data_IF_748252016880
#
_entry.id   IF_748252016880
#
_cell.length_a   1.000
_cell.length_b   1.000
_cell.length_c   1.000
_cell.angle_alpha   90.00
_cell.angle_beta   90.00
_cell.angle_gamma   90.00
#
_symmetry.space_group_name_H-M   'P 1'
#
loop_
_entity.id
_entity.type
_entity.pdbx_description
1 polymer ?
#
# COMPACT_ATOMS: atom_id res chain seq x y z
N UNK A 1 -33.31 17.46 39.19
CA UNK A 1 -32.11 17.51 38.48
C UNK A 1 -30.93 19.13 38.02
N UNK A 2 -30.28 19.22 38.93
CA UNK A 2 -29.22 20.50 38.67
C UNK A 2 -28.49 20.79 37.28
N UNK A 3 -29.09 21.75 36.75
CA UNK A 3 -28.41 21.57 35.45
C UNK A 3 -27.45 23.16 36.29
N UNK A 4 -25.84 22.68 35.29
CA UNK A 4 -25.12 23.24 35.67
C UNK A 4 -24.79 24.37 34.74
N UNK A 5 -25.16 25.69 35.80
CA UNK A 5 -25.51 27.49 34.64
C UNK A 5 -24.10 27.60 34.35
N UNK A 6 -22.89 27.01 34.04
CA UNK A 6 -21.54 27.07 33.69
C UNK A 6 -21.25 26.75 31.84
N UNK A 7 -22.39 25.56 31.51
CA UNK A 7 -22.46 25.46 30.34
C UNK A 7 -23.19 26.66 29.15
N UNK A 8 -24.01 27.49 29.87
CA UNK A 8 -24.85 28.02 29.74
C UNK A 8 -24.49 29.90 29.34
N UNK A 9 -23.17 29.66 30.35
CA UNK A 9 -22.74 30.97 29.96
C UNK A 9 -22.10 31.19 28.98
N UNK A 10 -20.97 29.83 28.25
CA UNK A 10 -20.34 29.73 27.30
C UNK A 10 -20.68 30.33 25.80
N UNK A 11 -22.47 29.90 25.74
CA UNK A 11 -23.25 29.91 24.61
C UNK A 11 -23.36 31.37 24.19
N UNK A 12 -23.52 32.38 25.37
CA UNK A 12 -24.07 33.65 25.33
C UNK A 12 -22.56 34.45 25.03
N UNK A 13 -21.14 34.11 24.81
CA UNK A 13 -20.49 34.95 24.57
C UNK A 13 -20.12 35.20 23.16
N UNK A 14 -19.81 36.33 22.14
CA UNK A 14 -19.70 36.57 20.90
C UNK A 14 -18.63 36.13 20.75
N UNK A 15 -17.83 37.18 21.99
CA UNK A 15 -16.15 36.39 21.62
C UNK A 15 -15.63 35.06 21.67
N UNK A 16 -16.01 34.41 22.65
CA UNK A 16 -16.07 33.26 23.02
C UNK A 16 -15.98 32.57 21.32
N UNK A 17 -17.35 32.36 21.11
CA UNK A 17 -17.79 31.62 19.23
C UNK A 17 -16.90 32.20 18.88
N UNK A 18 -16.80 33.05 18.27
CA UNK A 18 -15.25 33.72 16.98
C UNK A 18 -14.35 33.45 17.75
N UNK A 19 -13.72 33.07 18.85
CA UNK A 19 -12.50 32.72 19.15
C UNK A 19 -12.55 31.39 18.60
N UNK A 20 -13.31 30.40 18.99
CA UNK A 20 -13.51 28.78 19.20
C UNK A 20 -13.50 28.45 17.67
N UNK A 21 -14.71 29.51 16.83
CA UNK A 21 -14.42 29.29 15.42
C UNK A 21 -13.56 29.73 14.50
N UNK A 22 -12.77 30.67 15.36
CA UNK A 22 -11.13 30.94 13.89
C UNK A 22 -10.15 29.99 14.26
N UNK A 23 -10.91 29.43 15.57
CA UNK A 23 -9.66 28.33 16.38
C UNK A 23 -9.76 26.96 15.39
N UNK A 24 -10.89 26.60 15.26
CA UNK A 24 -11.50 25.56 14.47
C UNK A 24 -10.93 25.26 13.20
N UNK A 25 -11.56 26.83 12.24
CA UNK A 25 -10.94 27.19 10.94
C UNK A 25 -9.54 27.28 10.90
N UNK A 26 -8.63 27.63 11.47
CA UNK A 26 -7.13 28.10 11.32
C UNK A 26 -6.55 26.83 11.40
N UNK A 27 -7.01 25.74 12.89
CA UNK A 27 -6.09 24.42 12.87
C UNK A 27 -6.73 23.72 11.66
N UNK A 28 -8.19 23.50 11.37
CA UNK A 28 -8.99 22.56 10.09
C UNK A 28 -8.26 23.14 8.82
N UNK A 29 -7.79 24.62 8.55
CA UNK A 29 -7.30 25.04 7.44
C UNK A 29 -5.77 24.71 7.59
N UNK A 30 -4.86 24.77 8.15
CA UNK A 30 -3.59 24.26 8.78
C UNK A 30 -3.78 22.41 8.28
N UNK A 31 -3.97 21.82 8.85
CA UNK A 31 -4.48 20.50 8.58
C UNK A 31 -4.62 20.30 7.34
N UNK A 32 -5.53 21.31 6.17
CA UNK A 32 -5.89 20.69 5.18
C UNK A 32 -5.05 20.85 4.48
N UNK A 33 -4.30 22.27 4.16
CA UNK A 33 -3.15 22.52 3.52
C UNK A 33 -1.60 21.81 4.04
N UNK A 34 -1.65 21.18 5.15
CA UNK A 34 -0.73 20.16 5.40
C UNK A 34 -1.09 18.50 4.67
N UNK A 35 -2.01 18.64 4.55
CA UNK A 35 -2.88 17.31 3.69
C UNK A 35 -2.42 17.66 2.22
N UNK A 36 -2.87 18.53 1.60
CA UNK A 36 -2.31 18.75 0.70
C UNK A 36 -1.21 19.20 -0.49
N UNK A 37 -0.63 19.87 0.71
CA UNK A 37 0.88 20.26 0.66
C UNK A 37 2.02 19.22 0.81
N UNK A 38 1.27 18.42 1.94
CA UNK A 38 2.42 17.23 2.13
C UNK A 38 3.30 15.94 0.97
N UNK A 39 4.41 16.09 0.91
CA UNK A 39 4.60 15.11 -0.29
C UNK A 39 5.10 13.96 -0.44
N UNK A 40 3.89 13.49 -0.06
CA UNK A 40 3.48 12.19 -0.14
C UNK A 40 3.25 11.67 -1.83
N UNK A 41 4.28 10.96 -2.10
CA UNK A 41 4.56 10.78 -3.41
C UNK A 41 3.08 10.06 -3.79
N UNK A 42 2.42 10.71 -4.63
CA UNK A 42 1.02 9.70 -5.85
C UNK A 42 1.00 8.53 -6.10
N UNK A 43 2.87 8.18 -6.22
CA UNK A 43 3.09 7.09 -6.64
C UNK A 43 4.14 6.61 -6.49
N UNK A 44 4.50 5.39 -6.13
CA UNK A 44 5.88 4.32 -6.54
C UNK A 44 6.09 3.77 -7.02
N UNK A 45 7.58 3.50 -7.90
CA UNK A 45 7.78 2.36 -8.63
C UNK A 45 8.83 1.65 -8.12
N UNK A 46 8.79 0.11 -8.14
CA UNK A 46 9.92 -0.77 -7.72
C UNK A 46 9.79 -1.60 -9.00
N UNK A 47 11.19 -1.80 -9.50
CA UNK A 47 11.10 -2.94 -10.26
C UNK A 47 12.24 -4.27 -9.76
N UNK A 48 11.39 -5.23 -10.13
CA UNK A 48 12.13 -6.11 -9.15
C UNK A 48 12.34 -7.38 -10.03
N UNK A 49 13.03 -8.58 -9.68
CA UNK A 49 13.58 -9.05 -10.14
C UNK A 49 14.29 -10.55 -9.05
N UNK A 50 13.76 -11.58 -8.83
CA UNK A 50 13.83 -12.97 -7.79
C UNK A 50 13.53 -14.08 -8.48
N UNK A 51 14.31 -15.22 -7.82
CA UNK A 51 14.52 -16.59 -8.49
C UNK A 51 13.95 -17.31 -7.07
N UNK A 52 13.05 -18.00 -7.36
CA UNK A 52 12.89 -19.20 -6.30
C UNK A 52 13.37 -20.24 -6.67
N UNK A 53 14.61 -21.10 -5.98
CA UNK A 53 14.67 -22.04 -5.86
C UNK A 53 14.25 -23.58 -5.22
N UNK A 54 13.22 -24.24 -6.29
CA UNK A 54 12.66 -25.20 -5.98
C UNK A 54 13.09 -26.56 -4.99
N UNK A 55 13.74 -26.75 -6.11
CA UNK A 55 15.06 -27.81 -5.80
C UNK A 55 15.97 -27.50 -7.03
N UNK A 56 17.15 -28.59 -6.62
CA UNK A 56 18.11 -28.24 -7.72
C UNK A 56 18.03 -28.42 -8.78
N UNK A 57 16.73 -28.71 -9.62
CA UNK A 57 16.43 -28.57 -10.76
C UNK A 57 15.31 -27.73 -11.17
N UNK A 58 14.98 -27.13 -10.74
CA UNK A 58 13.42 -26.60 -10.79
C UNK A 58 13.60 -25.19 -10.08
N UNK A 59 13.43 -24.21 -10.49
CA UNK A 59 13.41 -22.74 -10.24
C UNK A 59 12.27 -21.83 -10.65
N UNK A 60 11.71 -20.65 -10.25
CA UNK A 60 11.17 -20.04 -10.73
C UNK A 60 11.74 -18.76 -10.96
N UNK A 61 11.52 -17.63 -12.03
CA UNK A 61 11.96 -16.31 -12.25
C UNK A 61 10.71 -15.63 -12.51
N UNK A 62 10.61 -14.38 -11.30
CA UNK A 62 9.50 -13.92 -11.51
C UNK A 62 10.32 -12.33 -11.63
N UNK A 63 9.86 -11.37 -12.82
CA UNK A 63 10.72 -10.16 -13.13
C UNK A 63 9.52 -9.47 -13.82
N UNK A 64 9.60 -8.11 -13.02
CA UNK A 64 8.84 -7.29 -13.29
C UNK A 64 8.40 -5.91 -13.08
N UNK A 65 7.60 -5.15 -12.81
CA UNK A 65 7.82 -3.62 -12.26
C UNK A 65 6.38 -3.72 -10.97
N UNK A 66 6.89 -3.68 -10.20
CA UNK A 66 5.09 -3.15 -9.02
C UNK A 66 5.37 -1.37 -9.22
N UNK A 67 4.15 -0.64 -9.26
CA UNK A 67 3.37 0.32 -8.94
C UNK A 67 2.66 0.22 -8.01
N UNK A 68 2.85 0.63 -6.96
CA UNK A 68 1.63 1.20 -6.17
C UNK A 68 1.47 2.82 -6.17
N UNK A 69 -0.04 3.08 -6.31
CA UNK A 69 -0.64 4.37 -6.41
C UNK A 69 -1.71 4.76 -4.74
N UNK A 70 -1.70 5.55 -4.61
CA UNK A 70 -2.20 6.07 -3.50
C UNK A 70 -3.86 6.27 -3.99
N UNK A 71 -4.84 5.97 -3.75
CA UNK A 71 -5.99 6.32 -4.06
C UNK A 71 -6.80 7.34 -3.18
N UNK A 72 -6.85 7.21 -2.12
CA UNK A 72 -7.32 8.37 -1.20
C UNK A 72 -6.18 8.17 0.11
N UNK A 73 -6.99 8.26 1.39
CA UNK A 73 -6.01 8.55 2.62
C UNK A 73 -5.12 7.13 3.24
N UNK A 74 -6.24 6.26 3.35
CA UNK A 74 -7.00 4.91 3.99
C UNK A 74 -6.45 4.02 2.53
N UNK A 75 -6.82 4.25 1.52
CA UNK A 75 -7.23 3.31 0.47
C UNK A 75 -5.98 3.58 -0.81
N UNK A 76 -5.22 2.76 -1.70
CA UNK A 76 -5.05 2.50 -2.67
C UNK A 76 -4.86 1.35 -3.38
N UNK A 77 -4.01 0.96 -4.25
CA UNK A 77 -3.91 0.16 -5.34
C UNK A 77 -2.30 -0.45 -5.38
N UNK A 78 -1.90 -1.77 -5.78
CA UNK A 78 -0.80 -2.27 -6.54
C UNK A 78 -0.87 -2.94 -7.50
N UNK A 79 -0.14 -2.70 -8.93
CA UNK A 79 -0.11 -3.05 -10.18
C UNK A 79 1.16 -3.98 -10.33
N UNK A 80 1.13 -5.09 -11.02
CA UNK A 80 2.74 -5.67 -10.98
C UNK A 80 2.71 -6.03 -12.52
N UNK A 81 3.39 -5.56 -13.41
CA UNK A 81 3.48 -5.89 -14.83
C UNK A 81 4.70 -6.74 -14.97
N UNK A 82 4.86 -7.74 -15.93
CA UNK A 82 6.09 -8.27 -16.06
C UNK A 82 6.18 -9.89 -16.19
N UNK A 83 6.93 -10.77 -16.21
CA UNK A 83 6.83 -12.19 -16.75
C UNK A 83 6.95 -13.42 -15.23
N UNK A 84 6.85 -13.96 -15.69
CA UNK A 84 7.20 -15.21 -15.17
C UNK A 84 8.00 -16.64 -15.93
N UNK A 85 9.14 -17.07 -15.52
CA UNK A 85 9.38 -18.14 -16.22
C UNK A 85 9.75 -19.42 -15.26
N UNK A 86 9.06 -20.81 -15.72
CA UNK A 86 9.71 -21.46 -14.80
C UNK A 86 11.13 -22.60 -15.39
N UNK A 87 12.02 -22.90 -14.83
CA UNK A 87 13.34 -23.84 -15.45
C UNK A 87 12.65 -25.14 -14.58
N UNK A 88 13.50 -25.99 -15.38
CA UNK A 88 13.58 -27.87 -15.08
C UNK A 88 14.52 -27.87 -15.78
N UNK A 89 14.77 -28.85 -15.21
CA UNK A 89 16.40 -30.03 -15.16
C UNK A 89 17.90 -28.59 -16.07
N UNK A 90 17.35 -27.16 -15.44
CA UNK A 90 19.03 -26.28 -15.50
C UNK A 90 17.90 -25.79 -16.90
N UNK A 91 16.64 -25.67 -17.27
CA UNK A 91 16.33 -25.45 -19.14
C UNK A 91 14.94 -24.55 -18.69
N UNK A 92 15.15 -23.81 -19.60
CA UNK A 92 13.13 -22.79 -19.53
C UNK A 92 12.57 -24.31 -19.56
N UNK A 93 11.25 -23.86 -19.23
CA UNK A 93 9.96 -24.74 -19.37
C UNK A 93 8.86 -24.36 -20.10
N UNK A 94 9.32 -23.67 -21.40
CA UNK A 94 8.23 -23.22 -22.13
C UNK A 94 8.58 -21.53 -22.08
N UNK A 95 7.79 -21.14 -22.75
CA UNK A 95 7.98 -19.22 -22.74
C UNK A 95 7.53 -18.88 -21.45
N UNK A 96 7.88 -17.92 -21.60
CA UNK A 96 7.71 -16.68 -20.53
C UNK A 96 6.27 -16.29 -19.96
N UNK A 97 5.73 -16.30 -19.15
CA UNK A 97 3.73 -16.17 -18.83
C UNK A 97 3.99 -14.96 -18.65
N UNK A 98 3.18 -13.67 -19.25
CA UNK A 98 3.29 -12.33 -18.97
C UNK A 98 2.22 -12.37 -17.65
N UNK A 99 2.46 -11.17 -16.80
CA UNK A 99 1.52 -11.14 -15.90
C UNK A 99 1.09 -9.71 -15.95
N UNK A 100 -0.09 -9.33 -15.70
CA UNK A 100 -0.59 -7.93 -15.48
C UNK A 100 -1.78 -7.74 -14.43
N UNK A 101 -1.64 -7.76 -13.37
CA UNK A 101 -2.21 -7.51 -12.24
C UNK A 101 -2.69 -6.30 -11.31
N UNK A 102 -3.91 -6.17 -10.50
CA UNK A 102 -3.60 -5.55 -9.74
C UNK A 102 -4.33 -5.99 -8.26
N UNK A 103 -4.08 -5.36 -7.61
CA UNK A 103 -4.40 -5.65 -6.07
C UNK A 103 -4.96 -4.33 -5.22
N UNK A 104 -6.20 -4.05 -4.84
CA UNK A 104 -6.77 -3.12 -4.19
C UNK A 104 -6.71 -3.37 -2.54
N UNK A 105 -6.71 -2.22 -1.89
CA UNK A 105 -6.62 -2.33 -0.14
C UNK A 105 -6.69 -1.19 0.43
N UNK A 106 -7.42 -1.62 1.33
CA UNK A 106 -7.56 -0.40 2.68
C UNK A 106 -6.62 -0.37 3.25
N UNK A 107 -6.07 0.86 4.44
CA UNK A 107 -4.58 0.99 4.90
C UNK A 107 -4.96 2.28 6.33
N UNK A 108 -3.98 0.47 6.72
CA UNK A 108 -4.39 1.07 8.32
C UNK A 108 -3.01 1.27 9.38
N UNK A 109 -2.78 2.39 9.70
CA UNK A 109 -1.17 2.26 10.56
C UNK A 109 -1.06 2.06 11.88
N UNK A 110 -0.42 1.40 12.07
CA UNK A 110 -0.38 1.24 13.66
C UNK A 110 0.80 1.08 14.01
N UNK A 111 1.44 1.95 14.79
CA UNK A 111 2.89 2.72 14.72
C UNK A 111 3.62 2.23 13.58
N UNK A 112 4.53 1.48 13.15
CA UNK A 112 5.25 1.18 12.41
C UNK A 112 4.84 -0.08 11.06
N UNK A 113 3.90 -0.42 11.76
CA UNK A 113 3.29 -1.51 10.93
C UNK A 113 1.90 -1.01 9.97
N UNK A 114 1.97 -1.31 8.86
CA UNK A 114 1.40 -1.08 7.42
C UNK A 114 0.14 -2.23 7.80
N UNK A 115 -1.39 -2.35 8.37
CA UNK A 115 -1.98 -3.23 7.55
C UNK A 115 -2.49 -3.02 6.42
N UNK A 116 -2.68 -3.62 5.56
CA UNK A 116 -3.12 -3.78 4.12
C UNK A 116 -4.53 -4.85 3.98
N UNK A 117 -6.03 -4.44 4.15
CA UNK A 117 -6.89 -5.19 3.78
C UNK A 117 -7.25 -5.64 2.12
N UNK A 118 -7.12 -6.03 1.76
CA UNK A 118 -7.48 -6.71 0.20
C UNK A 118 -8.72 -6.71 0.09
N UNK A 119 -9.74 -5.62 -0.63
CA UNK A 119 -10.30 -4.78 -1.09
C UNK A 119 -10.61 -5.92 -2.79
N UNK A 120 -9.87 -5.74 -3.42
CA UNK A 120 -10.38 -6.65 -4.94
C UNK A 120 -9.10 -6.88 -5.82
N UNK A 121 -9.00 -7.27 -6.48
CA UNK A 121 -8.18 -7.88 -7.19
C UNK A 121 -8.96 -7.96 -8.76
N UNK A 122 -7.49 -7.64 -9.42
CA UNK A 122 -8.31 -7.98 -11.29
C UNK A 122 -6.96 -8.47 -11.73
N UNK A 123 -7.56 -9.47 -12.57
CA UNK A 123 -6.27 -9.28 -14.22
C UNK A 123 -6.50 -8.44 -15.12
N UNK A 124 -5.54 -7.64 -15.13
CA UNK A 124 -5.81 -6.74 -16.87
C UNK A 124 -5.22 -7.73 -17.86
N UNK A 125 -5.42 -6.89 -18.95
CA UNK A 125 -5.82 -7.31 -20.58
C UNK A 125 -3.98 -7.85 -20.35
N UNK A 126 -3.94 -8.85 -21.64
CA UNK A 126 -2.82 -9.36 -21.95
C UNK A 126 -1.74 -10.15 -20.63
N UNK A 127 -2.87 -10.05 -18.99
CA UNK A 127 -2.18 -11.58 -18.45
C UNK A 127 -2.15 -12.37 -18.37
N UNK A 128 -1.11 -13.42 -18.61
CA UNK A 128 -1.20 -15.25 -19.16
C UNK A 128 -1.53 -15.83 -18.01
N UNK A 129 -0.31 -15.49 -16.98
CA UNK A 129 -0.19 -16.44 -16.02
C UNK A 129 -1.16 -16.71 -15.08
N UNK A 130 -1.10 -17.72 -14.43
CA UNK A 130 -2.34 -18.67 -13.60
C UNK A 130 -2.62 -17.91 -12.31
N UNK A 131 -3.63 -17.82 -11.84
CA UNK A 131 -3.67 -17.21 -10.48
C UNK A 131 -2.83 -17.99 -9.46
N UNK A 132 -2.59 -19.21 -9.08
CA UNK A 132 -1.98 -19.61 -8.37
C UNK A 132 -0.05 -18.94 -8.49
N UNK A 133 0.05 -19.13 -10.06
CA UNK A 133 1.50 -18.44 -10.15
C UNK A 133 1.73 -16.87 -9.54
N UNK A 134 0.40 -16.21 -9.57
CA UNK A 134 0.61 -15.22 -9.13
C UNK A 134 0.50 -14.79 -7.65
N UNK A 135 -0.51 -15.44 -7.02
CA UNK A 135 -0.45 -16.00 -5.58
C UNK A 135 0.85 -16.24 -4.73
N UNK A 136 1.19 -17.09 -5.55
CA UNK A 136 2.98 -17.73 -5.02
C UNK A 136 3.79 -17.11 -5.25
N UNK A 137 4.49 -16.32 -5.81
CA UNK A 137 5.28 -15.31 -6.42
C UNK A 137 4.63 -13.99 -6.27
N UNK A 138 3.84 -13.69 -7.12
CA UNK A 138 3.77 -12.03 -7.15
C UNK A 138 3.30 -11.45 -6.25
N UNK A 139 1.93 -12.25 -5.54
CA UNK A 139 1.29 -11.35 -4.66
C UNK A 139 1.27 -12.63 -3.44
N UNK A 140 1.82 -12.78 -2.43
CA UNK A 140 1.78 -13.70 -1.85
C UNK A 140 -0.20 -13.49 -0.74
N UNK A 141 -0.84 -12.95 -1.31
CA UNK A 141 -1.79 -12.49 -0.22
C UNK A 141 -3.04 -11.72 -1.01
N UNK A 142 -3.30 -12.57 -1.83
CA UNK A 142 -4.40 -12.37 -2.71
C UNK A 142 -5.65 -13.07 -2.85
N UNK A 143 -6.15 -12.89 -1.43
CA UNK A 143 -7.57 -13.24 -0.87
C UNK A 143 -8.73 -11.74 -1.00
N UNK A 144 -9.26 -11.51 -0.97
CA UNK A 144 -10.51 -10.38 -0.36
C UNK A 144 -10.78 -11.04 0.94
N UNK A 145 -10.41 -9.75 1.77
CA UNK A 145 -10.41 -10.25 3.19
C UNK A 145 -8.97 -10.50 3.88
N UNK A 146 -8.73 -10.55 2.96
CA UNK A 146 -7.05 -10.85 4.24
C UNK A 146 -6.86 -9.76 3.76
N UNK A 147 -5.32 -9.94 5.21
CA UNK A 147 -4.57 -9.10 6.20
C UNK A 147 -3.40 -8.99 5.50
N UNK A 148 -2.65 -8.72 4.48
CA UNK A 148 -1.30 -8.18 4.80
C UNK A 148 -0.42 -7.42 5.72
N UNK A 149 0.14 -7.69 6.71
CA UNK A 149 0.96 -6.90 7.56
C UNK A 149 2.41 -6.72 6.66
N UNK A 150 2.94 -5.02 6.77
CA UNK A 150 4.21 -4.69 6.18
C UNK A 150 4.67 -4.04 6.96
N UNK A 151 6.08 -4.09 6.89
CA UNK A 151 6.37 -2.85 8.08
C UNK A 151 7.01 -1.55 7.04
N UNK A 152 6.81 -0.31 8.18
CA UNK A 152 7.72 0.67 7.40
C UNK A 152 9.00 0.65 7.76
N UNK A 153 10.05 0.83 7.20
CA UNK A 153 11.47 1.11 7.64
C UNK A 153 11.74 2.35 7.15
N UNK A 154 12.42 3.07 8.39
CA UNK A 154 12.84 4.57 8.79
C UNK A 154 14.29 4.85 8.54
N UNK A 155 14.41 5.53 7.90
CA UNK A 155 15.71 6.20 7.89
C UNK A 155 15.87 7.48 8.38
N UNK A 156 15.61 8.09 9.30
CA UNK A 156 15.76 9.99 9.75
C UNK A 156 14.68 10.41 9.54
N UNK A 157 13.77 9.51 9.78
CA UNK A 157 12.12 9.76 10.43
C UNK A 157 11.60 9.37 8.41
N UNK A 158 11.94 9.29 7.41
CA UNK A 158 12.09 9.31 6.05
C UNK A 158 11.59 7.51 6.03
N UNK A 159 10.15 7.14 5.37
CA UNK A 159 10.39 6.15 4.85
C UNK A 159 11.10 5.30 3.32
N UNK A 160 12.25 4.62 4.02
CA UNK A 160 13.27 4.38 2.55
C UNK A 160 12.38 3.02 2.21
N UNK A 161 11.86 2.10 2.62
CA UNK A 161 10.88 0.91 1.71
C UNK A 161 9.89 0.54 2.79
N UNK A 162 9.01 -0.71 2.22
CA UNK A 162 7.87 -1.32 2.90
C UNK A 162 8.24 -2.79 2.02
N UNK A 163 7.74 -3.83 3.45
CA UNK A 163 7.11 -5.29 2.65
C UNK A 163 6.73 -5.67 3.85
N UNK A 164 6.39 -6.95 3.37
CA UNK A 164 5.90 -7.90 4.43
C UNK A 164 7.64 -8.49 4.92
N UNK A 165 6.84 -9.33 5.74
CA UNK A 165 8.91 -10.09 6.58
C UNK A 165 8.93 -11.11 5.64
N UNK A 166 8.11 -11.70 5.05
CA UNK A 166 8.82 -12.54 3.95
C UNK A 166 8.52 -12.85 2.54
N UNK A 167 8.84 -11.71 2.18
CA UNK A 167 8.85 -11.00 0.97
C UNK A 167 10.06 -10.15 0.47
N UNK A 168 10.11 -10.15 -0.91
CA UNK A 168 11.64 -9.01 -1.14
C UNK A 168 11.06 -7.61 -0.67
N UNK A 169 11.82 -6.52 -0.10
CA UNK A 169 11.37 -5.19 0.62
C UNK A 169 11.39 -4.31 -0.85
N UNK A 170 10.35 -3.83 -0.59
CA UNK A 170 9.98 -3.18 -1.82
C UNK A 170 10.64 -1.70 -1.44
N UNK A 171 11.78 -1.05 -1.87
CA UNK A 171 12.30 0.22 -1.77
C UNK A 171 11.70 0.88 -3.74
N UNK A 172 11.12 2.13 -2.92
CA UNK A 172 10.55 2.73 -4.05
C UNK A 172 11.42 3.95 -4.38
N UNK A 173 11.76 3.89 -5.64
CA UNK A 173 12.43 4.73 -6.43
C UNK A 173 11.58 5.97 -6.73
N UNK A 174 12.07 7.11 -6.71
CA UNK A 174 11.11 8.86 -7.11
C UNK A 174 12.33 8.91 -8.43
#
# INVERSE_FOLDING_TARGET
MTANRSIFAFIKSPLALLFLGGMVVGLGGMALYGFQTSPYASQCIAPTSYYVIEDDNNATLARGIYRSYRDGLFSGHTTYIGTISHFRDGKRDGLPKAVNREVRYDVELSGKRIHLTVTSQHRKLGGQAPDQDVTDYIFPQIKPGEVATSTAYLLDDKVLASGTETVARIACMN
#
